data_IF_001733221916
#
_entry.id   IF_001733221916
#
_cell.length_a   1.000
_cell.length_b   1.000
_cell.length_c   1.000
_cell.angle_alpha   90.00
_cell.angle_beta   90.00
_cell.angle_gamma   90.00
#
_symmetry.space_group_name_H-M   'P 1'
#
loop_
_entity.id
_entity.type
_entity.pdbx_description
1 polymer ?
#
# COMPACT_ATOMS: atom_id res chain seq x y z
N UNK A 1 -0.92 40.31 -44.99
CA UNK A 1 -1.85 41.50 -44.46
C UNK A 1 -2.04 40.15 -43.47
N UNK A 2 -1.42 40.50 -42.05
CA UNK A 2 -2.17 41.95 -41.27
C UNK A 2 -3.39 41.56 -40.61
N UNK A 3 -3.58 41.09 -39.14
CA UNK A 3 -3.81 41.59 -38.30
C UNK A 3 -4.26 40.74 -36.85
N UNK A 4 -3.28 40.90 -36.00
CA UNK A 4 -3.04 41.58 -34.75
C UNK A 4 -4.65 41.82 -34.22
N UNK A 5 -4.95 41.96 -32.69
CA UNK A 5 -5.65 42.57 -31.52
C UNK A 5 -5.40 40.84 -30.27
N UNK A 6 -4.85 41.34 -29.61
CA UNK A 6 -4.83 42.09 -27.86
C UNK A 6 -6.53 41.95 -27.29
N UNK A 7 -5.91 41.55 -26.08
CA UNK A 7 -5.90 41.41 -24.45
C UNK A 7 -7.86 41.85 -24.56
N UNK A 8 -7.95 41.57 -22.93
CA UNK A 8 -8.10 42.43 -21.91
C UNK A 8 -7.95 41.35 -20.65
N UNK A 9 -7.45 41.95 -19.68
CA UNK A 9 -7.20 41.28 -17.79
C UNK A 9 -8.34 41.67 -17.53
N UNK A 10 -9.50 41.08 -16.22
CA UNK A 10 -9.43 41.74 -15.63
C UNK A 10 -9.10 41.01 -14.04
N UNK A 11 -8.66 42.11 -12.95
CA UNK A 11 -8.61 41.23 -11.67
C UNK A 11 -9.96 41.53 -10.82
N UNK A 12 -9.85 40.99 -9.96
CA UNK A 12 -10.48 41.44 -8.96
C UNK A 12 -10.23 41.25 -7.49
N UNK A 13 -9.68 41.61 -6.52
CA UNK A 13 -9.27 41.47 -5.41
C UNK A 13 -10.13 41.70 -4.64
N UNK A 14 -10.48 40.99 -3.27
CA UNK A 14 -11.32 41.64 -2.35
C UNK A 14 -10.94 40.42 -1.52
N UNK A 15 -10.38 40.11 -0.20
CA UNK A 15 -10.74 41.22 1.28
C UNK A 15 -11.43 40.01 2.06
N UNK A 16 -10.72 39.46 3.08
CA UNK A 16 -10.85 39.59 4.61
C UNK A 16 -12.51 39.00 5.01
N UNK A 17 -12.82 38.70 5.68
CA UNK A 17 -13.22 38.48 7.14
C UNK A 17 -13.40 37.31 7.87
N UNK A 18 -12.27 37.66 9.18
CA UNK A 18 -12.23 36.61 10.17
C UNK A 18 -13.53 36.86 10.91
N UNK A 19 -14.06 35.63 11.37
CA UNK A 19 -15.60 35.55 12.30
C UNK A 19 -15.35 34.48 13.39
N UNK A 20 -14.26 34.70 14.82
CA UNK A 20 -14.32 34.09 15.97
C UNK A 20 -15.53 33.64 16.45
N UNK A 21 -16.01 32.36 16.77
CA UNK A 21 -17.35 32.33 17.63
C UNK A 21 -17.14 30.90 18.59
N UNK A 22 -16.56 30.78 20.31
CA UNK A 22 -16.42 30.21 20.93
C UNK A 22 -17.90 30.02 21.30
N UNK A 23 -18.33 28.72 21.87
CA UNK A 23 -19.31 28.20 22.30
C UNK A 23 -18.76 26.91 23.20
N UNK A 24 -18.74 26.47 24.65
CA UNK A 24 -18.93 25.79 25.52
C UNK A 24 -20.52 25.57 25.72
N UNK A 25 -20.49 23.77 26.00
CA UNK A 25 -21.54 23.47 26.34
C UNK A 25 -21.74 22.03 26.76
N UNK A 26 -21.40 21.02 27.29
CA UNK A 26 -22.05 20.16 28.38
C UNK A 26 -22.47 19.22 28.07
N UNK A 27 -22.11 17.93 27.64
CA UNK A 27 -22.53 16.58 28.54
C UNK A 27 -23.64 16.03 28.46
N UNK A 28 -23.40 14.69 27.94
CA UNK A 28 -24.50 13.80 28.58
C UNK A 28 -23.93 12.06 28.18
N UNK A 29 -23.46 10.89 29.59
CA UNK A 29 -23.36 9.95 29.33
C UNK A 29 -24.84 9.15 28.84
N UNK A 30 -24.65 8.14 28.04
CA UNK A 30 -25.19 6.75 28.14
C UNK A 30 -24.68 5.58 28.09
N UNK A 31 -24.57 4.72 28.61
CA UNK A 31 -23.93 3.38 28.65
C UNK A 31 -24.83 2.47 28.37
N UNK A 32 -24.54 1.36 27.34
CA UNK A 32 -25.21 0.67 28.01
C UNK A 32 -24.46 -0.48 26.77
N UNK A 33 -24.71 -2.14 27.44
CA UNK A 33 -23.77 -3.17 27.11
C UNK A 33 -24.64 -4.10 26.36
N UNK A 34 -23.93 -4.80 25.63
CA UNK A 34 -23.68 -6.28 25.59
C UNK A 34 -22.71 -6.89 24.86
N UNK A 35 -21.86 -8.12 25.92
CA UNK A 35 -21.31 -8.74 25.58
C UNK A 35 -21.44 -10.25 24.12
N UNK A 36 -20.72 -10.13 23.32
CA UNK A 36 -20.58 -11.55 23.14
C UNK A 36 -19.17 -12.42 23.18
N UNK A 37 -18.40 -12.92 23.86
CA UNK A 37 -17.33 -13.76 23.77
C UNK A 37 -17.21 -14.37 22.40
N UNK A 38 -15.78 -14.71 21.50
CA UNK A 38 -15.15 -15.35 21.43
C UNK A 38 -13.53 -15.45 21.10
N UNK A 39 -13.02 -16.06 21.69
CA UNK A 39 -11.95 -17.03 21.39
C UNK A 39 -10.64 -16.02 20.70
N UNK A 40 -9.50 -15.91 21.50
CA UNK A 40 -8.05 -16.44 21.20
C UNK A 40 -7.55 -17.21 20.44
N UNK A 41 -6.11 -17.09 19.38
CA UNK A 41 -5.62 -18.49 20.01
C UNK A 41 -3.88 -17.78 19.83
N UNK A 42 -3.64 -18.22 21.29
CA UNK A 42 -1.99 -18.17 20.50
C UNK A 42 -0.71 -17.29 20.67
N UNK A 43 -0.25 -17.48 21.51
CA UNK A 43 1.04 -17.19 21.73
C UNK A 43 2.11 -18.04 20.83
N UNK A 44 2.79 -16.94 20.14
CA UNK A 44 4.40 -17.71 19.77
C UNK A 44 5.17 -16.48 20.04
N UNK A 45 6.25 -17.11 21.18
CA UNK A 45 6.98 -16.42 21.61
C UNK A 45 8.23 -16.49 20.84
N UNK A 46 9.04 -15.00 20.98
CA UNK A 46 10.14 -14.15 20.72
C UNK A 46 11.39 -14.89 21.44
N UNK A 47 11.94 -15.86 20.57
CA UNK A 47 13.00 -16.63 20.84
C UNK A 47 14.43 -15.44 20.85
N UNK A 48 15.32 -14.91 22.14
CA UNK A 48 16.24 -13.84 21.93
C UNK A 48 17.11 -14.76 21.24
N UNK A 49 17.86 -14.35 20.35
CA UNK A 49 18.69 -14.36 19.13
C UNK A 49 20.54 -14.62 20.31
N UNK A 50 20.91 -14.95 21.07
CA UNK A 50 22.23 -15.09 21.51
C UNK A 50 23.27 -14.79 19.91
N UNK A 51 24.07 -14.07 20.51
CA UNK A 51 25.39 -13.91 19.50
C UNK A 51 25.99 -14.94 19.30
N UNK A 52 26.48 -15.89 18.41
CA UNK A 52 27.16 -16.74 18.45
C UNK A 52 28.74 -15.76 17.92
N UNK A 53 29.76 -16.21 18.37
CA UNK A 53 31.55 -15.85 18.14
C UNK A 53 32.17 -17.19 17.30
N UNK A 54 32.81 -17.26 16.16
CA UNK A 54 33.15 -18.40 15.60
C UNK A 54 34.00 -19.20 16.88
N UNK A 55 34.46 -20.13 16.70
CA UNK A 55 35.38 -20.98 17.42
C UNK A 55 36.61 -21.43 16.19
N UNK A 56 37.91 -20.56 17.15
CA UNK A 56 38.84 -21.75 16.28
C UNK A 56 39.27 -22.52 16.95
N UNK A 57 39.25 -23.40 16.36
CA UNK A 57 40.43 -25.01 16.88
C UNK A 57 41.68 -24.61 16.23
N UNK A 58 42.62 -25.02 17.29
CA UNK A 58 43.94 -25.44 16.87
C UNK A 58 44.82 -26.95 17.25
N UNK A 59 44.68 -27.53 17.19
CA UNK A 59 45.68 -28.99 17.16
C UNK A 59 46.24 -28.59 17.77
N UNK A 60 46.46 -29.76 19.10
CA UNK A 60 47.77 -30.71 19.80
C UNK A 60 49.13 -31.08 18.71
N UNK A 61 49.89 -30.67 19.37
CA UNK A 61 51.21 -32.00 18.95
C UNK A 61 51.97 -32.17 20.29
N UNK A 62 52.00 -33.06 20.90
CA UNK A 62 53.58 -33.58 22.34
C UNK A 62 54.84 -33.71 21.34
N UNK A 63 55.79 -33.32 22.59
CA UNK A 63 57.16 -34.19 22.33
C UNK A 63 57.71 -33.63 23.93
N UNK A 64 57.71 -34.59 24.63
CA UNK A 64 58.86 -35.47 25.25
C UNK A 64 60.16 -34.79 25.44
N UNK A 65 60.46 -34.65 26.97
CA UNK A 65 61.84 -34.82 27.38
C UNK A 65 62.95 -35.16 27.34
N UNK A 66 64.29 -34.21 28.10
CA UNK A 66 64.72 -35.48 28.88
C UNK A 66 65.82 -34.15 30.20
N UNK A 67 65.69 -34.95 30.57
CA UNK A 67 67.14 -34.27 32.56
C UNK A 67 68.14 -34.59 31.61
N UNK A 68 69.27 -33.42 32.19
CA UNK A 68 70.49 -33.91 33.26
C UNK A 68 70.47 -32.90 34.36
N UNK A 69 71.08 -33.26 35.19
CA UNK A 69 71.98 -32.59 36.21
C UNK A 69 72.81 -31.65 36.26
N UNK A 70 73.06 -31.09 37.41
CA UNK A 70 74.63 -30.67 37.91
C UNK A 70 74.34 -29.81 38.85
N UNK A 71 74.69 -29.88 39.70
CA UNK A 71 75.26 -29.10 41.20
C UNK A 71 76.25 -27.86 40.96
N UNK A 72 76.00 -26.81 41.70
CA UNK A 72 76.92 -26.84 43.14
C UNK A 72 76.59 -24.98 43.14
N UNK A 73 76.72 -25.12 44.40
CA UNK A 73 76.88 -24.46 45.67
C UNK A 73 77.08 -22.35 45.32
N UNK A 74 76.18 -22.05 46.42
CA UNK A 74 76.94 -21.25 47.79
C UNK A 74 76.83 -19.67 47.23
N UNK A 75 75.55 -19.20 47.81
CA UNK A 75 76.04 -18.45 49.18
C UNK A 75 74.98 -17.35 49.57
N UNK A 76 74.54 -17.19 50.49
CA UNK A 76 73.58 -16.50 51.25
C UNK A 76 73.69 -14.84 51.18
N UNK A 77 72.22 -14.20 50.57
CA UNK A 77 72.25 -12.93 50.65
C UNK A 77 70.57 -12.63 51.31
N UNK A 78 70.64 -12.37 52.61
CA UNK A 78 68.89 -12.39 53.24
C UNK A 78 68.38 -11.40 52.18
N UNK A 79 67.20 -11.78 51.21
CA UNK A 79 66.26 -11.20 50.74
C UNK A 79 65.47 -10.35 52.05
N UNK A 80 64.92 -9.01 51.90
CA UNK A 80 63.44 -8.49 52.13
C UNK A 80 62.50 -9.21 51.81
N UNK A 81 61.55 -9.00 52.82
CA UNK A 81 60.21 -9.92 52.01
C UNK A 81 59.61 -8.75 51.26
N UNK A 82 60.05 -8.91 49.91
CA UNK A 82 58.90 -7.57 49.17
C UNK A 82 57.36 -7.69 49.54
N UNK A 83 57.10 -6.51 50.25
CA UNK A 83 55.94 -6.44 51.02
C UNK A 83 54.90 -6.31 49.24
N UNK A 84 53.30 -7.18 49.17
CA UNK A 84 53.17 -6.96 48.00
C UNK A 84 52.71 -5.57 47.55
N UNK A 85 52.98 -5.34 46.34
CA UNK A 85 52.69 -4.04 45.71
C UNK A 85 51.02 -4.03 45.72
N UNK A 86 50.21 -3.17 46.38
CA UNK A 86 49.48 -2.55 46.53
C UNK A 86 48.87 -2.27 44.97
N UNK A 87 47.80 -3.15 44.67
CA UNK A 87 47.39 -2.77 43.30
C UNK A 87 46.87 -1.47 42.65
N UNK A 88 47.81 -0.77 42.14
CA UNK A 88 47.75 0.40 41.10
C UNK A 88 46.23 0.83 41.42
N UNK A 89 45.36 1.78 41.94
CA UNK A 89 44.09 2.06 41.85
C UNK A 89 44.05 2.64 39.99
N UNK A 90 42.26 1.70 39.41
CA UNK A 90 42.43 2.05 38.36
C UNK A 90 41.74 3.32 37.98
N UNK A 91 41.99 3.85 37.26
CA UNK A 91 41.66 5.47 37.24
C UNK A 91 41.72 5.46 35.60
N UNK A 92 41.06 6.72 34.83
CA UNK A 92 41.14 7.00 33.48
C UNK A 92 40.52 6.08 32.84
N UNK A 93 40.97 6.14 31.17
CA UNK A 93 40.71 5.52 30.62
C UNK A 93 41.90 3.59 30.45
N UNK A 94 41.19 2.54 30.43
CA UNK A 94 41.32 1.51 30.98
C UNK A 94 40.67 0.73 29.56
N UNK A 95 41.69 -0.29 29.42
CA UNK A 95 41.12 -0.91 27.97
C UNK A 95 41.67 -2.61 28.61
N UNK A 96 40.60 -3.64 29.56
CA UNK A 96 41.21 -4.86 29.51
C UNK A 96 39.87 -6.08 28.86
N UNK A 97 40.61 -7.62 29.03
CA UNK A 97 39.79 -8.05 28.16
C UNK A 97 38.93 -8.12 26.70
N UNK A 98 39.38 -7.15 26.03
CA UNK A 98 38.97 -6.14 25.15
C UNK A 98 37.38 -5.48 24.78
N UNK A 99 37.76 -5.09 26.11
CA UNK A 99 36.99 -3.62 26.33
C UNK A 99 36.98 -2.39 26.65
N UNK A 100 36.45 -1.54 26.36
CA UNK A 100 37.35 0.08 27.02
C UNK A 100 36.43 0.52 28.08
N UNK A 101 36.84 0.74 29.23
CA UNK A 101 35.93 1.08 30.41
C UNK A 101 36.52 2.80 30.92
N UNK A 102 35.74 3.15 31.49
CA UNK A 102 36.41 4.80 32.15
C UNK A 102 35.89 4.73 33.45
N UNK A 103 37.37 4.64 34.64
CA UNK A 103 37.11 4.93 36.02
C UNK A 103 37.42 6.15 36.42
N UNK A 104 36.47 6.65 37.44
CA UNK A 104 36.05 8.13 37.97
C UNK A 104 36.54 8.11 39.28
N UNK A 105 36.70 6.92 39.76
CA UNK A 105 37.72 6.96 40.99
C UNK A 105 38.24 5.22 40.96
N UNK A 106 38.81 5.05 41.80
CA UNK A 106 39.38 3.51 42.39
C UNK A 106 38.14 2.90 42.27
N UNK A 107 38.47 1.93 41.16
CA UNK A 107 37.74 0.68 41.16
C UNK A 107 36.40 0.83 40.53
N UNK A 108 36.23 1.89 40.75
CA UNK A 108 34.34 2.09 40.02
C UNK A 108 34.44 2.55 38.82
N UNK A 109 34.16 1.69 37.82
CA UNK A 109 33.73 2.72 36.44
C UNK A 109 32.36 3.30 35.89
N UNK A 110 32.06 3.93 34.77
CA UNK A 110 30.76 4.78 35.02
C UNK A 110 30.25 3.97 34.02
N UNK A 111 29.17 4.17 34.30
CA UNK A 111 27.58 3.73 33.16
C UNK A 111 27.01 4.08 33.02
N UNK A 112 26.07 4.16 31.53
CA UNK A 112 24.93 5.18 30.89
C UNK A 112 25.91 6.47 30.06
N UNK A 113 25.14 7.27 30.29
CA UNK A 113 25.54 7.98 29.25
C UNK A 113 26.26 9.59 29.92
N UNK A 114 27.70 9.60 29.43
CA UNK A 114 28.61 10.61 30.23
C UNK A 114 28.99 11.48 28.91
N UNK A 115 29.61 12.34 29.95
CA UNK A 115 30.28 13.63 29.48
C UNK A 115 31.64 13.45 30.02
N UNK A 116 33.11 13.39 29.51
CA UNK A 116 34.20 13.45 29.44
C UNK A 116 35.13 13.92 28.66
N UNK A 117 35.96 14.88 29.17
CA UNK A 117 36.61 16.10 28.49
C UNK A 117 35.73 16.59 27.57
N UNK A 118 34.62 17.07 27.55
CA UNK A 118 33.63 17.75 26.82
C UNK A 118 33.23 16.66 25.47
N UNK A 119 33.45 15.40 25.46
CA UNK A 119 32.81 14.80 24.60
C UNK A 119 31.96 13.91 25.03
N UNK A 120 30.81 13.35 24.47
CA UNK A 120 29.76 12.15 25.07
C UNK A 120 30.56 10.86 25.02
N UNK A 121 30.21 10.34 25.67
CA UNK A 121 30.03 8.45 25.37
C UNK A 121 28.81 7.78 26.15
N UNK A 122 28.74 6.86 25.66
CA UNK A 122 27.58 5.54 26.58
C UNK A 122 28.34 4.37 26.64
N UNK A 123 28.14 3.78 28.26
CA UNK A 123 28.74 3.07 28.62
C UNK A 123 27.34 1.64 28.69
N UNK A 124 27.72 0.81 28.56
CA UNK A 124 26.85 0.05 29.34
C UNK A 124 26.57 -0.61 30.54
N UNK A 125 26.06 -1.54 31.07
CA UNK A 125 25.83 -1.76 32.55
C UNK A 125 26.64 -2.34 33.11
N UNK A 126 27.83 -3.60 32.36
CA UNK A 126 28.56 -3.94 32.69
C UNK A 126 30.18 -2.86 32.73
N UNK A 127 29.95 -1.86 32.60
CA UNK A 127 30.63 -0.15 32.14
C UNK A 127 31.55 -0.28 31.06
N UNK A 128 30.98 -1.50 29.93
CA UNK A 128 31.98 -1.22 28.42
C UNK A 128 31.67 -0.14 27.72
N UNK A 129 32.07 0.37 26.72
CA UNK A 129 32.05 1.80 25.92
C UNK A 129 31.69 1.10 25.11
N UNK A 130 29.98 1.65 24.62
CA UNK A 130 29.68 1.31 23.66
C UNK A 130 29.82 2.33 22.25
N UNK A 131 29.81 1.42 21.10
CA UNK A 131 30.20 2.18 19.62
C UNK A 131 28.74 1.76 18.79
N UNK A 132 28.87 2.41 17.50
CA UNK A 132 27.73 2.25 16.42
C UNK A 132 26.70 2.81 16.94
N UNK A 133 25.34 2.42 16.85
CA UNK A 133 23.91 2.99 16.75
C UNK A 133 23.82 2.31 18.16
N UNK A 134 23.12 3.42 19.23
CA UNK A 134 22.94 3.27 20.47
C UNK A 134 21.27 3.95 20.62
N UNK A 135 20.76 3.28 21.45
CA UNK A 135 19.65 3.02 21.99
C UNK A 135 19.63 3.81 23.50
N UNK A 136 19.27 4.87 23.88
CA UNK A 136 19.66 5.40 25.50
C UNK A 136 17.97 5.99 25.53
N UNK A 137 17.31 5.37 26.16
CA UNK A 137 16.02 5.83 26.29
C UNK A 137 14.72 5.48 25.71
N UNK A 138 14.28 6.74 25.20
CA UNK A 138 13.79 7.03 23.39
C UNK A 138 14.71 7.50 22.52
N UNK A 139 15.50 7.62 22.58
CA UNK A 139 16.19 8.41 21.79
C UNK A 139 17.43 7.33 20.91
N UNK A 140 18.10 7.44 19.83
CA UNK A 140 18.60 6.53 18.85
C UNK A 140 20.36 8.03 18.66
N UNK A 141 21.47 7.41 19.39
CA UNK A 141 22.98 8.20 19.17
C UNK A 141 23.27 6.97 18.34
N UNK A 142 24.47 8.07 17.60
CA UNK A 142 25.56 6.93 16.67
C UNK A 142 27.08 7.38 17.45
N UNK A 143 27.50 6.48 18.48
CA UNK A 143 29.35 6.35 18.79
C UNK A 143 29.95 6.49 17.77
N UNK A 144 31.09 6.93 17.05
CA UNK A 144 32.17 6.45 16.36
C UNK A 144 33.07 5.45 16.77
N UNK A 145 33.83 4.96 16.48
CA UNK A 145 34.77 4.11 16.48
C UNK A 145 35.40 3.87 17.81
N UNK A 146 35.82 5.15 18.03
CA UNK A 146 36.32 5.72 19.33
C UNK A 146 35.16 5.43 20.37
N UNK A 147 34.19 5.39 20.18
CA UNK A 147 33.02 5.62 21.61
C UNK A 147 32.30 6.92 21.14
N UNK A 148 32.72 8.23 20.88
CA UNK A 148 32.48 9.85 20.84
C UNK A 148 31.22 9.39 20.31
N UNK A 149 29.91 9.86 21.19
CA UNK A 149 28.87 10.61 20.75
C UNK A 149 28.84 11.42 19.51
N UNK A 150 28.50 11.14 18.33
CA UNK A 150 28.38 12.30 17.43
C UNK A 150 27.55 13.16 17.46
N UNK A 151 27.60 14.64 17.83
CA UNK A 151 26.74 15.50 18.16
C UNK A 151 26.59 16.58 16.81
N UNK A 152 27.51 17.03 15.51
CA UNK A 152 26.92 16.94 14.34
C UNK A 152 26.57 16.58 13.75
N UNK A 153 25.22 17.37 13.77
CA UNK A 153 24.68 17.20 12.38
C UNK A 153 24.74 16.85 10.89
N UNK A 154 23.71 15.87 10.69
CA UNK A 154 24.34 15.61 9.15
C UNK A 154 24.23 13.68 8.77
N UNK A 155 24.08 13.62 7.82
CA UNK A 155 24.12 12.21 7.56
C UNK A 155 25.36 11.09 7.95
N UNK A 156 24.80 9.80 7.85
CA UNK A 156 25.91 9.22 8.72
C UNK A 156 25.87 7.58 8.16
N UNK A 157 26.55 6.41 7.64
CA UNK A 157 26.48 5.41 7.06
C UNK A 157 26.93 4.58 8.42
N UNK A 158 25.81 3.51 9.09
CA UNK A 158 26.89 2.47 10.37
C UNK A 158 26.06 1.32 10.09
N UNK A 159 26.47 0.08 9.92
CA UNK A 159 26.00 -1.20 9.95
C UNK A 159 25.23 -1.55 8.89
N UNK A 160 25.96 -0.65 7.57
CA UNK A 160 25.40 -1.11 6.21
C UNK A 160 24.03 0.14 5.78
N UNK A 161 23.32 1.18 6.90
CA UNK A 161 22.50 1.51 7.13
C UNK A 161 22.73 3.28 6.75
N UNK A 162 22.15 4.37 6.22
CA UNK A 162 21.53 5.50 6.35
C UNK A 162 20.74 6.12 7.64
N UNK A 163 21.62 6.86 8.08
CA UNK A 163 20.90 7.83 9.47
C UNK A 163 20.97 9.47 8.72
N UNK A 164 20.27 9.95 10.04
CA UNK A 164 20.31 11.86 10.14
C UNK A 164 20.50 11.72 11.32
N UNK A 165 21.44 12.54 11.83
CA UNK A 165 22.13 13.01 13.14
C UNK A 165 21.55 14.57 13.35
N UNK A 166 20.68 14.98 14.23
CA UNK A 166 20.18 15.86 14.84
C UNK A 166 21.73 16.61 15.26
N UNK A 167 21.06 18.24 15.43
CA UNK A 167 21.80 18.87 16.31
C UNK A 167 21.55 18.00 18.11
N UNK A 168 22.38 18.36 18.65
CA UNK A 168 22.65 17.72 19.98
C UNK A 168 23.24 16.00 20.15
N UNK A 169 22.79 15.72 18.67
CA UNK A 169 23.57 14.12 18.62
C UNK A 169 22.55 13.11 17.89
N UNK A 170 21.11 13.45 18.43
CA UNK A 170 19.51 12.19 18.18
C UNK A 170 19.39 12.48 17.06
N UNK A 171 19.08 10.87 16.83
CA UNK A 171 19.51 10.41 15.18
C UNK A 171 17.64 10.70 15.29
N UNK A 172 17.43 11.28 14.18
CA UNK A 172 15.99 11.43 13.23
C UNK A 172 15.28 9.99 13.47
N UNK A 173 14.23 9.99 14.17
CA UNK A 173 13.41 8.74 13.63
C UNK A 173 11.87 9.33 13.43
N UNK A 174 11.27 8.23 13.26
CA UNK A 174 9.49 8.09 12.52
C UNK A 174 8.95 9.13 11.86
N UNK A 175 10.02 10.07 11.31
CA UNK A 175 9.64 11.30 10.40
C UNK A 175 9.91 11.16 9.15
N UNK A 176 8.98 12.09 8.43
CA UNK A 176 9.53 12.24 6.91
C UNK A 176 10.25 13.83 6.95
N UNK A 177 11.37 14.33 6.40
CA UNK A 177 12.03 15.58 6.40
C UNK A 177 12.61 15.88 5.36
N UNK A 178 13.08 17.26 5.12
CA UNK A 178 13.72 17.52 4.01
C UNK A 178 15.31 17.83 4.05
N UNK A 179 16.12 17.84 3.38
CA UNK A 179 17.36 18.51 3.36
C UNK A 179 17.70 18.93 2.17
N UNK A 180 18.11 20.31 1.75
CA UNK A 180 18.31 20.80 0.35
C UNK A 180 17.45 20.37 -0.45
N UNK A 181 16.07 20.40 -0.40
CA UNK A 181 14.80 20.17 -1.20
C UNK A 181 14.50 18.64 -1.43
N UNK A 182 15.42 17.83 -0.77
CA UNK A 182 15.54 16.35 -1.02
C UNK A 182 14.36 15.99 0.20
N UNK A 183 13.63 15.32 -0.07
CA UNK A 183 12.31 14.24 0.90
C UNK A 183 12.99 12.67 1.04
N UNK A 184 13.62 12.55 2.15
CA UNK A 184 13.95 11.57 3.01
C UNK A 184 12.79 11.04 4.30
N UNK A 185 12.77 9.42 5.00
CA UNK A 185 11.80 8.89 5.53
C UNK A 185 12.56 8.32 6.32
N UNK A 186 12.90 8.62 7.72
CA UNK A 186 13.47 7.78 9.02
C UNK A 186 12.15 7.15 9.43
N UNK A 187 12.83 5.63 9.55
CA UNK A 187 12.03 4.57 10.34
C UNK A 187 11.88 4.73 12.03
N UNK A 188 11.03 4.49 12.45
CA UNK A 188 11.16 4.27 14.19
C UNK A 188 12.55 3.84 14.60
N UNK A 189 13.21 3.54 13.97
CA UNK A 189 14.97 2.96 14.56
C UNK A 189 15.87 4.08 13.89
N UNK A 190 15.15 5.31 13.53
CA UNK A 190 16.13 5.90 12.51
C UNK A 190 16.77 5.89 11.18
N UNK A 191 16.42 4.08 10.65
CA UNK A 191 17.18 4.09 9.57
C UNK A 191 16.24 4.83 8.19
N UNK A 192 16.89 5.35 7.18
CA UNK A 192 16.58 5.92 5.90
C UNK A 192 16.27 5.05 5.06
N UNK A 193 14.87 4.67 5.06
CA UNK A 193 14.31 4.10 3.79
C UNK A 193 14.71 3.86 2.25
N UNK A 194 15.19 3.30 1.87
CA UNK A 194 16.04 2.93 0.46
C UNK A 194 15.01 1.89 0.37
N UNK A 195 14.87 1.81 -1.50
CA UNK A 195 14.22 0.87 -2.18
C UNK A 195 12.36 0.95 -1.84
N UNK A 196 11.74 0.46 -2.37
CA UNK A 196 10.30 0.09 -2.22
C UNK A 196 10.19 -0.06 -0.57
N UNK A 197 9.55 -0.07 -0.48
CA UNK A 197 8.78 0.11 1.23
C UNK A 197 7.55 0.72 1.37
N UNK A 198 6.62 0.32 2.46
CA UNK A 198 5.23 0.79 3.06
C UNK A 198 5.92 1.76 3.57
N UNK A 199 4.67 2.43 4.28
CA UNK A 199 5.14 3.53 5.18
C UNK A 199 3.31 4.00 5.42
N UNK A 200 2.57 3.71 6.47
CA UNK A 200 1.35 3.63 6.43
C UNK A 200 0.69 2.78 5.44
N UNK A 201 -0.40 3.22 4.96
CA UNK A 201 -0.99 2.69 4.19
C UNK A 201 -0.59 2.27 3.12
N UNK A 202 0.25 3.31 2.41
CA UNK A 202 0.77 3.02 1.12
C UNK A 202 2.55 2.85 1.07
N UNK A 203 3.01 2.87 -0.34
CA UNK A 203 4.14 2.27 -0.82
C UNK A 203 4.63 3.29 -1.69
N UNK A 204 6.02 3.62 -1.22
CA UNK A 204 6.98 4.53 -1.57
C UNK A 204 8.41 4.22 -2.34
N UNK A 205 9.06 4.95 -2.60
CA UNK A 205 10.69 4.44 -3.23
C UNK A 205 11.44 5.65 -2.83
N UNK A 206 12.85 5.30 -2.02
CA UNK A 206 14.05 6.40 -1.72
C UNK A 206 14.55 5.17 -3.16
N UNK A 207 15.71 6.02 -3.58
CA UNK A 207 16.48 6.01 -3.92
C UNK A 207 18.04 5.00 -3.45
N UNK A 208 19.15 5.09 -3.66
CA UNK A 208 20.11 4.52 -2.98
C UNK A 208 20.66 5.19 -1.86
N UNK A 209 20.60 6.85 -1.99
CA UNK A 209 20.92 7.67 -1.46
C UNK A 209 19.88 7.95 -0.40
N UNK A 210 18.54 7.12 -0.10
CA UNK A 210 17.33 7.45 0.48
C UNK A 210 16.59 8.68 -0.15
N UNK A 211 16.80 9.18 -1.05
CA UNK A 211 15.58 10.46 -1.65
C UNK A 211 14.69 9.82 -2.03
N UNK A 212 13.52 10.08 -1.71
CA UNK A 212 12.29 10.05 -1.82
C UNK A 212 11.82 9.86 -3.18
N UNK A 213 11.69 9.64 -4.43
CA UNK A 213 11.04 9.33 -5.73
C UNK A 213 9.64 10.30 -5.40
N UNK A 214 9.70 11.75 -6.21
CA UNK A 214 8.20 12.42 -5.76
C UNK A 214 7.81 12.58 -7.25
N UNK A 215 8.82 12.89 -8.73
CA UNK A 215 8.32 12.56 -9.68
C UNK A 215 7.07 11.58 -9.91
N UNK A 216 6.52 11.80 -10.88
CA UNK A 216 5.08 11.20 -11.47
C UNK A 216 5.91 10.34 -12.30
N UNK A 217 5.33 9.06 -12.64
CA UNK A 217 6.00 8.40 -14.17
C UNK A 217 6.05 6.87 -13.77
N UNK A 218 6.48 6.20 -14.28
CA UNK A 218 6.59 4.59 -14.12
C UNK A 218 8.14 4.78 -14.33
N UNK A 219 8.68 3.50 -13.05
CA UNK A 219 10.08 3.17 -12.94
C UNK A 219 10.63 1.90 -12.58
N UNK A 220 11.46 1.33 -12.97
CA UNK A 220 11.65 -0.09 -12.81
C UNK A 220 12.90 -0.02 -11.12
N UNK A 221 12.61 -0.79 -10.07
CA UNK A 221 13.08 -1.44 -9.17
C UNK A 221 13.14 -3.20 -9.19
N UNK A 222 14.23 -3.59 -8.66
CA UNK A 222 15.04 -5.23 -8.91
C UNK A 222 14.15 -6.15 -9.58
N UNK A 223 14.01 -5.52 -10.96
CA UNK A 223 13.78 -6.25 -12.07
C UNK A 223 11.51 -5.93 -12.37
N UNK A 224 11.54 -5.51 -11.20
CA UNK A 224 9.98 -5.24 -10.87
C UNK A 224 8.91 -3.41 -11.95
N UNK A 225 8.18 -3.20 -12.22
CA UNK A 225 7.40 -2.12 -12.86
C UNK A 225 6.59 -1.35 -11.60
N UNK A 226 6.79 -0.30 -11.14
CA UNK A 226 6.11 0.74 -10.30
C UNK A 226 5.28 1.89 -11.33
N UNK A 227 4.93 2.27 -10.70
CA UNK A 227 4.33 3.77 -11.33
C UNK A 227 3.65 4.61 -9.45
N UNK A 228 5.06 6.02 -9.80
CA UNK A 228 4.67 7.09 -8.79
C UNK A 228 3.55 7.97 -9.27
N UNK A 229 2.82 8.26 -8.24
CA UNK A 229 1.77 9.54 -8.70
C UNK A 229 2.72 10.73 -8.00
N UNK A 230 1.63 11.51 -8.65
CA UNK A 230 1.83 13.07 -7.46
C UNK A 230 2.00 13.02 -6.07
N UNK A 231 3.09 13.34 -5.10
CA UNK A 231 3.47 12.98 -4.28
C UNK A 231 4.28 11.83 -3.64
N UNK A 232 4.87 11.20 -4.39
CA UNK A 232 5.66 9.88 -4.59
C UNK A 232 4.54 8.14 -3.75
N UNK A 233 3.63 8.64 -3.81
CA UNK A 233 2.68 7.33 -3.31
C UNK A 233 2.80 6.12 -4.63
N UNK A 234 3.28 5.03 -4.69
CA UNK A 234 3.22 4.39 -5.61
C UNK A 234 1.84 4.10 -5.54
N UNK A 235 1.53 3.50 -7.23
CA UNK A 235 -0.06 3.16 -7.56
C UNK A 235 -0.32 1.66 -7.01
N UNK A 236 -1.17 1.23 -6.08
CA UNK A 236 -1.99 0.33 -6.19
C UNK A 236 -3.19 -0.30 -6.68
N UNK A 237 -3.84 -1.09 -7.30
CA UNK A 237 -5.00 -1.92 -7.65
C UNK A 237 -5.62 -0.85 -8.63
N UNK A 238 -4.65 -0.84 -9.58
CA UNK A 238 -5.51 0.32 -10.48
C UNK A 238 -4.76 -0.03 -11.94
N UNK A 239 -5.44 0.28 -13.20
CA UNK A 239 -4.78 0.38 -14.09
C UNK A 239 -4.73 1.98 -14.70
N UNK A 240 -3.33 1.86 -15.21
CA UNK A 240 -2.63 3.02 -15.40
C UNK A 240 -2.26 3.13 -16.84
N UNK A 241 -2.41 3.83 -17.65
CA UNK A 241 -1.89 4.50 -19.13
C UNK A 241 -0.29 5.15 -18.65
N UNK A 242 0.84 4.83 -19.43
CA UNK A 242 1.84 4.89 -19.21
C UNK A 242 2.68 4.87 -20.72
N UNK A 243 2.79 5.63 -21.42
CA UNK A 243 3.15 6.13 -22.84
C UNK A 243 1.90 5.26 -23.74
N UNK A 244 2.63 4.31 -24.39
CA UNK A 244 1.54 4.16 -25.46
C UNK A 244 1.07 2.36 -24.97
N UNK A 245 1.27 2.06 -23.84
CA UNK A 245 0.83 0.97 -23.00
C UNK A 245 0.04 0.97 -21.24
N UNK A 246 -0.61 0.28 -20.87
CA UNK A 246 -1.36 0.09 -19.78
C UNK A 246 -0.66 -0.94 -18.70
N UNK A 247 -0.66 -0.39 -17.52
CA UNK A 247 -0.21 -1.24 -17.03
C UNK A 247 -1.09 -1.59 -15.38
N UNK A 248 -1.32 -2.94 -14.95
CA UNK A 248 -2.00 -2.89 -13.89
C UNK A 248 -1.33 -3.22 -12.60
N UNK A 249 -1.38 -2.51 -11.84
CA UNK A 249 -0.76 -2.75 -10.78
C UNK A 249 -1.77 -3.29 -9.04
N UNK A 250 -1.10 -4.09 -8.81
CA UNK A 250 -1.36 -4.98 -7.65
C UNK A 250 -1.31 -4.00 -6.11
N UNK A 251 -2.12 -5.10 -5.13
CA UNK A 251 -1.75 -4.45 -3.84
C UNK A 251 -0.60 -4.08 -3.20
N UNK A 252 0.40 -4.85 -4.03
CA UNK A 252 1.74 -4.60 -3.73
C UNK A 252 2.39 -3.73 -4.62
N UNK A 253 1.53 -2.93 -5.51
CA UNK A 253 2.47 -1.88 -6.17
C UNK A 253 2.98 -2.38 -7.31
N UNK A 254 3.36 -3.55 -7.57
CA UNK A 254 4.03 -4.17 -8.43
C UNK A 254 3.24 -3.97 -9.86
N UNK A 255 3.58 -3.90 -11.30
CA UNK A 255 2.88 -4.23 -12.38
C UNK A 255 2.21 -5.58 -12.43
N UNK A 256 1.45 -5.97 -12.67
CA UNK A 256 0.90 -7.67 -12.77
C UNK A 256 1.49 -8.09 -13.71
N UNK A 257 2.85 -8.94 -13.97
CA UNK A 257 3.03 -9.94 -15.42
C UNK A 257 2.25 -11.13 -15.50
N UNK A 258 1.82 -11.88 -14.71
CA UNK A 258 1.26 -13.31 -15.16
C UNK A 258 -0.27 -12.88 -15.41
N UNK A 259 -0.89 -13.61 -16.27
CA UNK A 259 -2.60 -13.74 -16.50
C UNK A 259 -3.39 -13.23 -15.42
N UNK A 260 -4.15 -11.98 -16.04
CA UNK A 260 -5.45 -12.29 -14.63
C UNK A 260 -6.45 -11.31 -15.27
N UNK A 261 -7.81 -11.68 -14.49
CA UNK A 261 -8.91 -11.36 -14.62
C UNK A 261 -9.19 -9.67 -14.33
N UNK A 262 -9.83 -9.21 -15.52
CA UNK A 262 -9.97 -7.69 -15.24
C UNK A 262 -11.49 -7.52 -15.95
N UNK A 263 -12.68 -7.37 -15.50
CA UNK A 263 -13.77 -7.00 -15.52
C UNK A 263 -14.18 -8.01 -16.66
N UNK A 264 -14.02 -9.32 -16.01
CA UNK A 264 -14.54 -10.55 -17.07
C UNK A 264 -13.53 -10.76 -17.96
N UNK A 265 -12.53 -9.95 -18.33
CA UNK A 265 -11.61 -10.18 -19.68
C UNK A 265 -10.51 -11.08 -18.91
N UNK A 266 -9.59 -11.72 -19.46
CA UNK A 266 -8.21 -12.81 -19.54
C UNK A 266 -7.45 -11.53 -19.85
N UNK A 267 -6.32 -10.56 -19.60
CA UNK A 267 -5.42 -9.70 -19.60
C UNK A 267 -4.26 -11.07 -19.90
N UNK A 268 -3.60 -10.31 -20.38
CA UNK A 268 -1.75 -11.14 -20.82
C UNK A 268 -1.36 -10.14 -20.60
N UNK A 269 -0.44 -9.68 -19.81
CA UNK A 269 0.47 -8.33 -19.62
C UNK A 269 2.04 -9.23 -20.61
N UNK A 270 2.66 -8.47 -20.94
CA UNK A 270 4.30 -8.69 -20.80
C UNK A 270 4.82 -9.40 -19.91
N UNK A 271 5.21 -10.39 -20.44
CA UNK A 271 5.73 -10.96 -19.06
C UNK A 271 7.82 -10.30 -18.27
N UNK A 272 8.08 -9.53 -19.11
CA UNK A 272 8.94 -8.71 -18.76
C UNK A 272 8.54 -7.45 -18.19
N UNK A 273 7.31 -6.90 -18.53
CA UNK A 273 7.17 -5.61 -18.53
C UNK A 273 6.02 -5.60 -17.88
N UNK A 274 4.94 -6.22 -18.11
CA UNK A 274 3.92 -6.09 -17.16
C UNK A 274 2.99 -5.24 -17.98
N UNK A 275 3.32 -4.93 -19.83
CA UNK A 275 2.83 -3.92 -20.34
C UNK A 275 1.88 -4.95 -20.97
N UNK A 276 0.48 -3.91 -20.66
CA UNK A 276 -0.61 -4.23 -21.66
C UNK A 276 -1.41 -3.13 -22.86
N UNK A 277 -1.35 -4.04 -24.30
CA UNK A 277 -1.24 -3.16 -25.45
C UNK A 277 -2.95 -2.74 -25.24
N UNK A 278 -3.06 -1.14 -25.80
CA UNK A 278 -4.23 -0.94 -25.90
C UNK A 278 -5.54 -1.32 -26.70
N UNK A 279 -5.28 -2.70 -27.30
CA UNK A 279 -6.23 -3.31 -27.92
C UNK A 279 -7.19 -4.29 -26.93
N UNK A 280 -6.11 -4.90 -26.11
CA UNK A 280 -6.49 -5.57 -24.54
C UNK A 280 -7.14 -4.83 -23.50
N UNK A 281 -6.45 -3.66 -23.23
CA UNK A 281 -7.20 -2.62 -22.93
C UNK A 281 -8.61 -2.28 -23.42
N UNK A 282 -8.64 -1.94 -24.15
CA UNK A 282 -9.99 -1.59 -25.15
C UNK A 282 -11.08 -2.76 -24.57
N UNK A 283 -10.31 -3.90 -24.90
CA UNK A 283 -11.26 -5.49 -24.71
C UNK A 283 -12.05 -5.22 -23.43
N UNK A 284 -11.13 -5.29 -22.56
CA UNK A 284 -11.00 -5.64 -20.90
C UNK A 284 -12.25 -4.35 -20.87
N UNK A 285 -12.25 -2.68 -21.17
CA UNK A 285 -13.01 -1.60 -20.86
C UNK A 285 -14.45 -1.97 -21.41
N UNK A 286 -14.80 -2.56 -21.77
CA UNK A 286 -16.32 -2.69 -22.54
C UNK A 286 -17.23 -3.56 -21.77
N UNK A 287 -16.85 -3.77 -20.12
CA UNK A 287 -17.54 -4.36 -19.34
C UNK A 287 -17.58 -5.80 -19.61
N UNK A 288 -18.57 -6.53 -18.54
CA UNK A 288 -18.50 -7.98 -18.53
C UNK A 288 -18.45 -8.93 -19.70
N UNK A 289 -19.66 -8.57 -20.88
CA UNK A 289 -19.28 -9.20 -22.31
C UNK A 289 -18.72 -8.38 -23.39
N UNK A 290 -17.67 -7.81 -23.16
CA UNK A 290 -16.83 -7.03 -23.83
C UNK A 290 -17.46 -6.27 -24.83
N UNK A 291 -18.58 -5.96 -25.40
CA UNK A 291 -19.31 -5.12 -26.40
C UNK A 291 -18.85 -3.23 -25.59
N UNK A 292 -18.51 -2.58 -26.64
CA UNK A 292 -18.87 -0.91 -26.37
C UNK A 292 -19.82 -0.42 -26.03
N UNK A 293 -21.05 -1.06 -26.49
CA UNK A 293 -22.29 -1.47 -25.86
C UNK A 293 -23.22 -2.49 -26.11
N UNK A 294 -24.42 -2.72 -25.08
CA UNK A 294 -24.88 -3.53 -24.70
C UNK A 294 -25.97 -3.24 -23.93
N UNK A 295 -27.41 -3.63 -23.97
CA UNK A 295 -28.37 -3.79 -23.20
C UNK A 295 -28.28 -5.31 -22.29
N UNK A 296 -28.03 -4.86 -20.97
CA UNK A 296 -28.17 -6.68 -20.24
C UNK A 296 -29.68 -6.57 -20.10
N UNK A 297 -30.21 -7.67 -19.83
CA UNK A 297 -31.79 -7.79 -19.34
C UNK A 297 -31.15 -9.15 -18.10
N UNK A 298 -31.18 -8.76 -16.80
CA UNK A 298 -30.68 -10.19 -15.80
C UNK A 298 -32.12 -10.37 -15.56
N UNK A 299 -32.55 -11.66 -15.25
CA UNK A 299 -33.93 -12.00 -14.92
C UNK A 299 -34.03 -12.16 -13.62
N UNK A 300 -32.77 -12.89 -12.91
CA UNK A 300 -32.35 -12.95 -11.51
C UNK A 300 -32.46 -12.17 -10.66
N UNK A 301 -32.20 -10.51 -11.24
CA UNK A 301 -32.56 -9.76 -10.53
C UNK A 301 -33.42 -8.47 -10.72
N UNK A 302 -34.17 -8.81 -12.13
CA UNK A 302 -35.52 -8.12 -12.22
C UNK A 302 -35.00 -7.03 -13.20
N UNK A 303 -33.81 -6.77 -13.42
CA UNK A 303 -33.35 -5.68 -14.23
C UNK A 303 -32.82 -5.46 -15.58
N UNK A 304 -33.37 -4.56 -16.03
CA UNK A 304 -32.42 -4.05 -17.03
C UNK A 304 -31.24 -3.21 -16.82
N UNK A 305 -30.34 -2.98 -17.58
CA UNK A 305 -28.99 -2.09 -17.58
C UNK A 305 -28.57 -1.78 -19.03
N UNK A 306 -27.98 -0.53 -19.33
CA UNK A 306 -27.39 -0.24 -20.95
C UNK A 306 -26.22 0.16 -20.14
N UNK A 307 -25.24 -0.51 -20.77
CA UNK A 307 -23.85 -0.10 -20.66
C UNK A 307 -23.19 0.43 -22.01
N UNK A 308 -22.75 1.37 -22.18
CA UNK A 308 -21.40 2.12 -23.02
C UNK A 308 -20.37 2.02 -22.54
N UNK A 309 -19.02 1.82 -23.29
CA UNK A 309 -17.67 1.73 -22.85
C UNK A 309 -17.48 0.86 -21.30
N UNK A 310 -18.27 0.11 -20.98
CA UNK A 310 -17.99 -0.66 -19.47
C UNK A 310 -18.73 0.00 -18.53
N UNK A 311 -19.03 1.31 -18.76
CA UNK A 311 -20.30 2.04 -17.77
C UNK A 311 -21.57 1.41 -18.07
N UNK A 312 -22.28 1.53 -16.79
CA UNK A 312 -23.74 1.62 -16.84
C UNK A 312 -24.46 3.50 -16.97
N UNK A 313 -24.94 2.96 -18.15
CA UNK A 313 -25.63 4.56 -18.50
C UNK A 313 -26.92 4.45 -18.06
N UNK A 314 -28.23 3.23 -17.82
CA UNK A 314 -28.89 3.43 -17.44
C UNK A 314 -29.44 2.23 -16.35
N UNK A 315 -30.22 2.42 -15.79
CA UNK A 315 -30.87 0.91 -15.03
C UNK A 315 -32.51 1.36 -14.97
N UNK A 316 -33.16 -0.19 -14.89
CA UNK A 316 -34.54 0.24 -14.89
C UNK A 316 -34.66 -1.03 -14.20
N UNK A 317 -35.93 -1.18 -12.86
CA UNK A 317 -36.58 -3.02 -12.74
C UNK A 317 -37.06 -3.00 -13.95
N UNK A 318 -37.48 -4.75 -13.85
CA UNK A 318 -38.33 -4.81 -15.11
C UNK A 318 -39.40 -5.71 -14.47
N UNK A 319 -40.43 -6.31 -15.47
CA UNK A 319 -40.84 -7.83 -15.09
C UNK A 319 -40.44 -8.71 -16.28
N UNK A 320 -39.70 -9.70 -16.57
CA UNK A 320 -39.79 -10.46 -17.48
C UNK A 320 -40.80 -11.69 -17.53
N UNK A 321 -40.69 -12.56 -18.44
CA UNK A 321 -41.92 -13.97 -18.97
C UNK A 321 -41.93 -14.57 -17.30
N UNK A 322 -43.15 -15.23 -17.09
CA UNK A 322 -43.34 -16.43 -16.27
C UNK A 322 -42.57 -17.84 -16.42
N UNK A 323 -42.97 -18.71 -15.68
CA UNK A 323 -42.48 -19.90 -15.37
C UNK A 323 -42.85 -20.54 -16.66
N UNK A 324 -44.13 -20.33 -17.25
CA UNK A 324 -44.40 -20.63 -18.47
C UNK A 324 -44.46 -20.17 -19.76
N UNK A 325 -43.83 -18.65 -19.66
CA UNK A 325 -43.68 -18.13 -20.81
C UNK A 325 -42.22 -17.04 -20.46
N UNK A 326 -41.25 -18.02 -20.43
CA UNK A 326 -39.70 -17.80 -20.00
C UNK A 326 -39.10 -16.62 -21.16
N UNK A 327 -38.41 -15.08 -20.72
CA UNK A 327 -38.15 -14.79 -21.72
C UNK A 327 -37.26 -15.29 -21.72
N UNK A 328 -36.67 -15.95 -23.37
CA UNK A 328 -35.21 -16.47 -23.97
C UNK A 328 -34.07 -15.80 -23.32
N UNK A 329 -33.11 -16.80 -23.05
CA UNK A 329 -31.91 -16.44 -22.16
C UNK A 329 -31.29 -16.51 -23.75
N UNK A 330 -29.85 -15.58 -23.79
CA UNK A 330 -28.93 -15.37 -24.53
C UNK A 330 -28.14 -14.60 -25.33
N UNK A 331 -27.71 -14.15 -26.52
CA UNK A 331 -26.87 -12.63 -27.10
C UNK A 331 -27.71 -12.89 -28.22
N UNK A 332 -28.66 -11.50 -28.40
CA UNK A 332 -29.29 -10.98 -29.26
C UNK A 332 -28.78 -9.69 -29.52
N UNK A 333 -29.44 -9.18 -30.58
CA UNK A 333 -29.57 -7.65 -31.60
C UNK A 333 -31.00 -6.91 -31.20
N UNK A 334 -31.46 -5.79 -30.79
CA UNK A 334 -32.36 -4.65 -31.35
C UNK A 334 -32.17 -4.85 -32.77
N UNK A 335 -33.24 -4.78 -33.25
CA UNK A 335 -33.45 -5.08 -34.65
C UNK A 335 -33.91 -3.51 -35.07
N UNK A 336 -34.68 -3.10 -34.80
CA UNK A 336 -35.56 -1.97 -34.85
C UNK A 336 -36.27 -1.04 -33.61
N UNK A 337 -37.13 -0.19 -34.18
CA UNK A 337 -37.17 0.41 -32.91
C UNK A 337 -38.65 1.04 -33.31
N UNK A 338 -39.88 1.30 -32.98
CA UNK A 338 -41.10 1.57 -33.59
C UNK A 338 -41.66 1.98 -31.93
N UNK A 339 -43.02 3.00 -32.02
CA UNK A 339 -43.72 3.97 -31.70
C UNK A 339 -45.13 3.80 -31.60
N UNK A 340 -46.13 3.48 -30.89
CA UNK A 340 -47.21 3.45 -30.70
C UNK A 340 -47.45 1.62 -31.61
N UNK A 341 -47.05 0.72 -31.20
CA UNK A 341 -46.92 -0.52 -31.90
C UNK A 341 -48.21 -1.38 -30.81
N UNK A 342 -49.15 -2.05 -31.39
CA UNK A 342 -49.78 -3.35 -30.44
C UNK A 342 -49.08 -4.42 -30.96
N UNK A 343 -49.20 -5.02 -29.74
CA UNK A 343 -48.35 -6.46 -29.97
C UNK A 343 -49.63 -7.66 -29.90
N UNK A 344 -49.92 -8.30 -30.42
CA UNK A 344 -51.33 -9.25 -30.55
C UNK A 344 -50.25 -10.28 -30.28
N UNK A 345 -51.07 -11.58 -29.89
CA UNK A 345 -50.54 -13.14 -29.69
C UNK A 345 -52.04 -13.76 -29.01
N UNK A 346 -51.91 -14.94 -28.67
CA UNK A 346 -53.20 -15.80 -28.24
C UNK A 346 -53.56 -15.24 -27.08
N UNK A 347 -54.79 -14.57 -27.14
CA UNK A 347 -55.85 -14.16 -25.82
C UNK A 347 -55.23 -12.75 -25.58
N UNK A 348 -54.65 -11.87 -26.51
CA UNK A 348 -54.21 -10.65 -25.88
C UNK A 348 -53.70 -9.53 -27.26
N UNK A 349 -53.95 -8.46 -26.84
CA UNK A 349 -53.93 -7.31 -27.87
C UNK A 349 -53.59 -5.80 -27.20
N UNK A 350 -52.12 -5.56 -27.10
CA UNK A 350 -52.28 -4.35 -26.47
C UNK A 350 -51.13 -3.49 -26.83
N UNK A 351 -51.48 -2.13 -26.97
CA UNK A 351 -50.59 -0.83 -27.50
C UNK A 351 -49.91 -0.84 -26.70
N UNK A 352 -48.44 -0.43 -26.89
CA UNK A 352 -47.41 0.33 -26.58
C UNK A 352 -46.29 1.23 -27.01
N UNK A 353 -45.96 2.19 -26.55
CA UNK A 353 -45.80 3.66 -26.79
C UNK A 353 -44.73 3.31 -27.21
N UNK A 354 -43.38 2.42 -26.86
CA UNK A 354 -42.29 2.30 -27.10
C UNK A 354 -41.89 0.67 -27.30
N UNK A 355 -41.65 0.23 -28.75
CA UNK A 355 -41.50 -1.29 -28.89
C UNK A 355 -39.65 -1.04 -29.60
N UNK A 356 -39.22 -2.20 -28.55
CA UNK A 356 -37.69 -2.48 -29.53
C UNK A 356 -37.50 -4.01 -28.96
N UNK A 357 -37.99 -4.65 -30.46
CA UNK A 357 -37.78 -6.26 -30.42
C UNK A 357 -36.39 -6.52 -30.75
N UNK A 358 -36.07 -7.67 -29.82
CA UNK A 358 -34.51 -8.11 -29.88
C UNK A 358 -34.45 -9.62 -30.47
N UNK A 359 -35.47 -10.44 -30.65
CA UNK A 359 -36.08 -11.73 -31.33
C UNK A 359 -36.93 -11.34 -32.28
N UNK A 360 -37.17 -11.56 -33.38
CA UNK A 360 -37.92 -11.40 -34.58
C UNK A 360 -38.69 -10.31 -34.20
N UNK A 361 -39.59 -10.58 -34.22
CA UNK A 361 -41.04 -9.04 -33.58
C UNK A 361 -41.63 -10.01 -32.38
N UNK A 362 -41.42 -11.08 -31.80
CA UNK A 362 -42.12 -12.15 -30.85
C UNK A 362 -41.57 -11.73 -29.29
N UNK A 363 -40.60 -11.09 -29.31
CA UNK A 363 -39.50 -10.34 -28.08
C UNK A 363 -38.95 -9.21 -28.02
N UNK A 364 -39.38 -8.42 -27.17
CA UNK A 364 -38.75 -7.07 -27.10
C UNK A 364 -38.64 -6.45 -25.62
N UNK A 365 -38.31 -5.01 -25.63
CA UNK A 365 -38.59 -4.36 -24.47
C UNK A 365 -39.36 -3.27 -25.20
N UNK A 366 -40.36 -3.04 -23.85
CA UNK A 366 -41.60 -2.17 -24.24
C UNK A 366 -42.03 -1.74 -22.53
N UNK A 367 -42.91 -0.52 -22.80
CA UNK A 367 -43.61 0.05 -21.19
C UNK A 367 -44.56 -0.66 -21.59
N UNK A 368 -45.20 -1.10 -20.33
CA UNK A 368 -46.24 -2.08 -19.41
C UNK A 368 -46.73 -0.79 -18.72
N UNK A 369 -47.95 -0.32 -19.44
CA UNK A 369 -48.74 0.55 -18.59
C UNK A 369 -49.61 0.30 -17.69
N UNK A 370 -50.14 -0.93 -17.77
CA UNK A 370 -51.55 -1.82 -17.03
C UNK A 370 -50.80 -2.02 -16.04
N UNK A 371 -49.49 -2.00 -15.60
CA UNK A 371 -48.97 -2.62 -14.16
C UNK A 371 -47.80 -1.15 -13.72
N UNK A 372 -47.92 -1.16 -11.99
CA UNK A 372 -47.27 -0.30 -11.37
C UNK A 372 -46.69 -0.91 -10.72
N UNK A 373 -46.50 -1.85 -10.25
CA UNK A 373 -44.55 -2.46 -9.89
C UNK A 373 -44.17 -3.32 -10.73
N UNK A 374 -43.09 -3.09 -10.61
CA UNK A 374 -41.92 -3.51 -11.62
C UNK A 374 -40.68 -4.15 -10.79
N UNK A 375 -40.03 -5.20 -10.86
CA UNK A 375 -38.72 -5.37 -10.31
C UNK A 375 -38.89 -6.97 -9.24
N UNK A 376 -38.45 -7.58 -8.00
CA UNK A 376 -38.60 -8.87 -7.40
C UNK A 376 -39.01 -9.78 -8.18
N UNK A 377 -40.05 -10.51 -7.13
CA UNK A 377 -40.30 -12.18 -7.91
C UNK A 377 -41.91 -11.64 -8.50
N UNK A 378 -42.00 -10.65 -9.20
CA UNK A 378 -43.53 -10.13 -9.56
C UNK A 378 -43.47 -11.79 -10.91
N UNK A 379 -42.36 -11.36 -11.63
CA UNK A 379 -42.54 -12.82 -12.81
C UNK A 379 -42.86 -14.10 -12.79
N UNK A 380 -42.75 -14.21 -11.17
CA UNK A 380 -43.05 -15.88 -10.98
C UNK A 380 -44.36 -16.22 -11.19
N UNK A 381 -45.86 -15.09 -10.49
CA UNK A 381 -46.71 -15.36 -10.62
C UNK A 381 -47.56 -14.19 -11.25
N UNK A 382 -46.75 -13.05 -11.80
CA UNK A 382 -47.71 -12.03 -13.23
C UNK A 382 -46.47 -11.69 -13.54
N UNK A 383 -45.60 -12.87 -14.29
CA UNK A 383 -44.64 -12.63 -15.54
C UNK A 383 -45.59 -11.75 -16.88
N UNK A 384 -44.92 -11.77 -17.77
CA UNK A 384 -45.18 -11.40 -19.09
C UNK A 384 -45.13 -12.76 -20.01
N UNK A 385 -45.92 -12.13 -20.88
CA UNK A 385 -45.58 -12.96 -22.34
C UNK A 385 -44.06 -13.66 -22.90
N UNK A 386 -43.41 -12.97 -21.88
CA UNK A 386 -41.66 -13.21 -22.59
C UNK A 386 -40.91 -11.81 -23.03
N UNK A 387 -41.47 -11.19 -23.10
CA UNK A 387 -41.13 -9.66 -23.50
C UNK A 387 -40.70 -9.29 -22.17
N UNK A 388 -39.70 -8.02 -22.09
CA UNK A 388 -39.21 -7.66 -20.65
C UNK A 388 -40.42 -6.02 -20.52
N UNK A 389 -40.92 -6.28 -19.73
CA UNK A 389 -42.03 -5.34 -19.42
C UNK A 389 -41.34 -3.75 -18.72
N UNK A 390 -41.28 -2.96 -19.30
CA UNK A 390 -40.55 -1.67 -18.19
C UNK A 390 -41.58 -0.48 -17.86
N UNK A 391 -41.44 0.19 -16.40
CA UNK A 391 -42.25 1.62 -16.68
C UNK A 391 -42.22 2.36 -17.37
N UNK A 392 -43.19 3.04 -18.45
CA UNK A 392 -43.27 3.76 -19.71
C UNK A 392 -41.97 4.73 -19.38
N UNK A 393 -41.89 5.79 -18.25
CA UNK A 393 -40.84 6.78 -18.33
C UNK A 393 -39.71 6.18 -18.66
N UNK A 394 -39.10 4.94 -18.20
CA UNK A 394 -38.23 4.13 -18.25
C UNK A 394 -37.67 3.54 -19.57
N UNK A 395 -38.23 3.32 -20.06
CA UNK A 395 -38.98 2.75 -21.60
C UNK A 395 -38.40 3.54 -22.60
N UNK A 396 -39.55 4.83 -22.50
CA UNK A 396 -38.72 6.37 -23.17
C UNK A 396 -37.80 6.26 -23.00
N UNK A 397 -36.80 6.41 -21.93
CA UNK A 397 -35.38 7.09 -21.91
C UNK A 397 -34.61 5.85 -22.37
N UNK A 398 -34.83 4.90 -22.25
CA UNK A 398 -34.14 3.67 -22.88
C UNK A 398 -34.18 3.58 -24.49
N UNK A 399 -35.18 4.01 -24.95
CA UNK A 399 -35.38 3.88 -26.36
C UNK A 399 -35.04 4.79 -27.40
N UNK A 400 -34.51 6.31 -26.52
CA UNK A 400 -33.59 7.63 -27.08
C UNK A 400 -32.12 6.78 -27.09
N UNK A 401 -31.94 6.37 -25.83
CA UNK A 401 -30.48 6.28 -25.65
C UNK A 401 -29.69 5.00 -26.52
N UNK A 402 -30.32 3.79 -26.98
CA UNK A 402 -30.06 2.51 -27.54
C UNK A 402 -30.22 2.59 -28.91
N UNK A 403 -29.20 2.99 -29.73
CA UNK A 403 -29.13 2.51 -31.34
C UNK A 403 -29.56 1.33 -31.72
N UNK A 404 -30.33 1.06 -32.66
CA UNK A 404 -30.68 -0.14 -33.37
C UNK A 404 -29.21 -1.31 -33.62
N UNK A 405 -29.27 -2.39 -33.64
CA UNK A 405 -27.95 -2.95 -34.06
C UNK A 405 -27.43 -3.05 -32.50
N UNK A 406 -27.34 -2.48 -31.47
CA UNK A 406 -27.16 -2.76 -30.19
C UNK A 406 -27.29 -4.04 -29.45
N UNK A 407 -26.51 -4.94 -29.13
CA UNK A 407 -26.27 -6.03 -28.60
C UNK A 407 -27.21 -6.30 -27.19
N UNK A 408 -28.60 -7.11 -27.11
CA UNK A 408 -28.96 -7.58 -26.09
C UNK A 408 -28.65 -8.85 -25.43
N UNK A 409 -28.78 -8.79 -24.25
CA UNK A 409 -27.97 -9.81 -23.70
C UNK A 409 -29.12 -9.94 -22.43
N UNK A 410 -29.57 -11.72 -22.57
CA UNK A 410 -30.45 -11.73 -21.44
C UNK A 410 -29.70 -13.09 -20.69
N UNK A 411 -30.02 -12.86 -19.63
CA UNK A 411 -29.45 -13.92 -18.26
C UNK A 411 -30.30 -13.99 -17.31
N UNK A 412 -29.88 -15.51 -17.13
CA UNK A 412 -31.10 -15.97 -15.30
C UNK A 412 -29.39 -15.04 -14.66
#
# INVERSE_FOLDING_TARGET
MNKKRKNRYHQLVVSSLLILTLLLGTGSVFADSANTTETSPENTSVTEAQSVAPNQQSSENNEKAVVDDSKSNESGKAENPEQPEKPTAKLGWITENGKTYYYDSDDHYVTGLQTIQGKKYYFAADGSLMTGILKVGSAYYYAEGKGVIRTTKGFVNAGGNLYYIQNGGAILTGKTFQISKKTYRAAGNGVIKRGVYKWGKYYYYGDSKGVLRIKKGRMRWKGDTYYVNKGGKLQTSKMVKSGKYYYYFGSDAKAKRKPFKYRSVTIKPNKKTGAITKKQYKKASYGPYNYKRYVLVDISSQNVKYYVNGKVKFKSPVVTGGPGTRTPTGRFRLHSKSRNTTLSGTGYSTRVSYWMPFIGQSYGLHDATWRSKFGGSIYKYNGSHGCVNMPRGKAAKLYKMVPNGTRVIVRK
#
